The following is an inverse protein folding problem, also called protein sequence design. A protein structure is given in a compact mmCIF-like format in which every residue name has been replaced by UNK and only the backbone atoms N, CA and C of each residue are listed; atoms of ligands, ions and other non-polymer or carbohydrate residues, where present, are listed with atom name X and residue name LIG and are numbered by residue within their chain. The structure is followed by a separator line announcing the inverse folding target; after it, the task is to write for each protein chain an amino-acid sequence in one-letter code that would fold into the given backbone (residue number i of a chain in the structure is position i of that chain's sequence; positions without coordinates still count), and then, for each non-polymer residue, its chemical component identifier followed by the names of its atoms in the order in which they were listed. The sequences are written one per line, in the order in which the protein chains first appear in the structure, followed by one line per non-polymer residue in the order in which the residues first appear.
data_IF_702299625345
#
_entry.id   IF_702299625345
#
_cell.length_a   1.000
_cell.length_b   1.000
_cell.length_c   1.000
_cell.angle_alpha   90.00
_cell.angle_beta   90.00
_cell.angle_gamma   90.00
#
_symmetry.space_group_name_H-M   'P 1'
#
loop_
_entity.id
_entity.type
_entity.pdbx_description
1 polymer ?
#
# COMPACT_ATOMS: atom_id res chain seq x y z
N UNK A 1 -5.99 24.19 -4.07
CA UNK A 1 -6.37 22.48 -3.14
C UNK A 1 -5.58 21.05 -4.31
N UNK A 2 -6.08 21.06 -5.45
CA UNK A 2 -5.15 20.05 -5.90
C UNK A 2 -3.45 19.40 -5.80
N UNK A 3 -2.90 21.02 -5.39
CA UNK A 3 -1.57 20.66 -4.83
C UNK A 3 -1.76 20.73 -3.13
N UNK A 4 -2.10 21.11 -2.64
CA UNK A 4 -2.77 20.67 -1.32
C UNK A 4 -3.14 19.43 -0.99
N UNK A 5 -3.45 18.73 -1.21
CA UNK A 5 -4.48 17.29 -1.07
C UNK A 5 -3.23 16.54 -1.73
N UNK A 6 -2.56 16.95 -2.94
CA UNK A 6 -1.50 15.81 -3.84
C UNK A 6 -0.68 15.60 -2.23
N UNK A 7 -0.03 16.88 -2.00
CA UNK A 7 1.11 16.85 -0.90
C UNK A 7 0.99 16.04 0.13
N UNK A 8 -0.35 16.59 1.24
CA UNK A 8 -0.63 15.89 1.88
C UNK A 8 -0.64 14.21 2.34
N UNK A 9 -1.51 13.53 0.98
CA UNK A 9 -1.30 12.41 0.71
C UNK A 9 0.25 11.98 0.64
N UNK A 10 0.78 12.42 -0.09
CA UNK A 10 2.28 12.14 -0.37
C UNK A 10 3.05 11.93 1.17
N UNK A 11 2.72 13.16 1.68
CA UNK A 11 3.40 13.33 3.12
C UNK A 11 2.50 11.49 4.02
N UNK A 12 1.48 11.70 4.23
CA UNK A 12 0.94 10.64 4.60
C UNK A 12 1.40 8.72 4.52
N UNK A 13 1.42 8.78 2.98
CA UNK A 13 2.21 7.88 2.36
C UNK A 13 3.81 7.38 2.92
N UNK A 14 4.51 8.69 2.83
CA UNK A 14 5.53 8.95 3.36
C UNK A 14 5.89 8.08 4.58
N UNK A 15 5.11 8.77 5.52
CA UNK A 15 5.00 8.41 7.45
C UNK A 15 4.51 6.87 7.19
N UNK A 16 3.65 6.58 6.32
CA UNK A 16 3.10 5.14 6.67
C UNK A 16 4.37 4.08 5.93
N UNK A 17 4.68 4.65 5.24
CA UNK A 17 6.03 3.88 4.38
C UNK A 17 7.61 3.66 5.35
N UNK A 18 7.83 4.37 5.86
CA UNK A 18 8.88 5.22 6.76
C UNK A 18 8.36 4.39 8.43
N UNK A 19 7.43 4.36 8.65
CA UNK A 19 7.00 3.47 9.55
C UNK A 19 6.75 2.07 9.89
N UNK A 20 6.82 1.48 8.96
CA UNK A 20 6.77 0.30 8.38
C UNK A 20 8.68 -0.34 8.30
N UNK A 21 9.32 0.18 7.34
CA UNK A 21 10.86 1.00 7.67
C UNK A 21 11.32 0.70 8.71
N UNK A 22 10.42 1.99 9.97
CA UNK A 22 11.17 1.74 11.23
C UNK A 22 10.93 0.64 12.20
N UNK A 23 9.59 -0.07 11.79
CA UNK A 23 9.29 -0.96 12.57
C UNK A 23 10.05 -2.31 12.18
N UNK A 24 10.35 -2.47 11.10
CA UNK A 24 11.38 -3.69 10.45
C UNK A 24 12.64 -3.33 11.11
N UNK A 25 13.56 -2.15 11.27
CA UNK A 25 14.41 -2.19 11.65
C UNK A 25 14.53 -2.37 13.27
N UNK A 26 13.83 -1.92 13.91
CA UNK A 26 13.17 -2.61 15.61
C UNK A 26 13.23 -3.79 15.61
N UNK A 27 12.41 -4.75 14.75
CA UNK A 27 12.37 -6.23 15.10
C UNK A 27 13.81 -6.41 14.55
N UNK A 28 14.06 -6.14 13.90
CA UNK A 28 15.72 -6.67 13.76
C UNK A 28 16.55 -6.53 14.09
N UNK A 29 16.66 -5.38 14.74
CA UNK A 29 17.51 -5.59 16.21
C UNK A 29 17.23 -6.24 17.25
N UNK A 30 15.86 -6.31 17.40
CA UNK A 30 15.38 -7.48 18.88
C UNK A 30 16.28 -8.82 18.38
N UNK A 31 15.41 -9.63 17.20
CA UNK A 31 16.47 -10.75 16.72
C UNK A 31 18.13 -10.76 16.96
N UNK A 32 18.49 -9.93 16.39
CA UNK A 32 20.13 -9.64 16.54
C UNK A 32 20.55 -9.53 17.82
N UNK A 33 19.76 -8.91 19.18
CA UNK A 33 20.10 -9.39 20.06
C UNK A 33 19.67 -10.69 21.06
N UNK A 34 18.32 -11.53 20.57
CA UNK A 34 17.94 -12.68 21.05
C UNK A 34 18.69 -13.72 20.43
N UNK A 35 19.48 -13.52 19.06
CA UNK A 35 20.18 -15.05 18.61
C UNK A 35 21.56 -14.49 19.46
N UNK A 36 21.84 -13.44 19.81
CA UNK A 36 23.18 -13.10 20.77
C UNK A 36 23.62 -13.72 21.82
N UNK A 37 22.32 -13.36 22.72
CA UNK A 37 22.03 -13.86 24.09
C UNK A 37 21.59 -15.36 24.61
N UNK A 38 20.47 -15.45 23.02
CA UNK A 38 19.50 -17.01 23.80
C UNK A 38 19.98 -17.92 22.75
N UNK A 39 20.69 -18.07 21.55
CA UNK A 39 20.56 -18.65 20.11
C UNK A 39 20.04 -19.91 20.49
N UNK A 40 19.99 -20.75 21.81
CA UNK A 40 19.07 -21.84 21.78
C UNK A 40 17.41 -21.81 21.76
N UNK A 41 17.34 -20.79 22.64
CA UNK A 41 15.98 -20.32 22.43
C UNK A 41 15.48 -19.93 20.75
N UNK A 42 16.16 -19.47 19.92
CA UNK A 42 15.84 -18.66 18.92
C UNK A 42 15.39 -20.30 17.81
N UNK A 43 16.92 -20.59 17.63
CA UNK A 43 17.06 -22.60 16.91
C UNK A 43 15.58 -22.89 17.33
N UNK A 44 15.02 -23.30 18.97
CA UNK A 44 13.86 -24.13 18.96
C UNK A 44 12.56 -23.20 18.54
N UNK A 45 12.58 -21.65 18.47
CA UNK A 45 11.79 -21.37 17.72
C UNK A 45 11.50 -21.76 15.78
N UNK A 46 12.58 -21.61 15.40
CA UNK A 46 12.91 -21.73 14.08
C UNK A 46 12.37 -23.20 13.87
N UNK A 47 12.64 -24.01 14.70
CA UNK A 47 12.56 -25.41 14.60
C UNK A 47 10.21 -25.87 14.72
N UNK A 48 9.86 -25.10 15.45
CA UNK A 48 8.36 -24.77 15.86
C UNK A 48 7.82 -24.24 14.37
N UNK A 49 8.13 -22.80 14.27
CA UNK A 49 7.61 -22.42 12.69
C UNK A 49 7.82 -23.27 11.72
N UNK A 50 8.87 -24.35 11.37
CA UNK A 50 9.22 -25.57 10.40
C UNK A 50 8.27 -26.34 10.74
N UNK A 51 8.26 -26.86 11.78
CA UNK A 51 7.39 -28.15 12.01
C UNK A 51 5.91 -28.04 12.33
N UNK A 52 5.22 -26.38 12.13
CA UNK A 52 3.80 -26.23 12.42
C UNK A 52 3.63 -26.01 10.38
N UNK A 53 4.66 -25.89 9.79
CA UNK A 53 4.70 -25.88 8.36
C UNK A 53 4.60 -27.50 7.42
N UNK A 54 5.05 -28.41 8.22
CA UNK A 54 4.67 -29.72 8.28
C UNK A 54 6.64 -30.09 8.30
N UNK A 55 6.73 -30.16 8.39
CA UNK A 55 8.60 -30.86 8.16
C UNK A 55 8.70 -31.74 9.80
N UNK A 56 9.16 -32.62 9.26
CA UNK A 56 9.51 -33.41 10.52
C UNK A 56 10.96 -34.34 10.09
N UNK A 57 11.15 -35.08 11.42
CA UNK A 57 12.90 -35.77 11.52
C UNK A 57 13.56 -34.93 10.96
N UNK A 58 14.56 -35.67 10.34
CA UNK A 58 15.84 -35.60 9.69
C UNK A 58 16.11 -34.40 8.40
N UNK A 59 14.70 -34.34 8.02
CA UNK A 59 14.22 -33.16 6.99
C UNK A 59 14.08 -31.64 7.57
N UNK A 60 13.41 -31.72 8.83
CA UNK A 60 13.48 -30.41 10.07
C UNK A 60 14.75 -29.62 10.32
N UNK A 61 15.07 -31.61 10.94
CA UNK A 61 17.05 -31.06 11.77
C UNK A 61 17.64 -30.21 10.67
N UNK A 62 17.96 -30.97 9.44
CA UNK A 62 18.93 -29.99 8.02
C UNK A 62 18.66 -28.56 8.19
N UNK A 63 17.16 -28.45 7.46
CA UNK A 63 16.75 -26.99 7.84
C UNK A 63 17.18 -26.08 8.70
N UNK A 64 16.17 -26.86 10.26
CA UNK A 64 17.22 -25.90 10.56
C UNK A 64 18.53 -24.97 11.29
N UNK A 65 19.47 -26.43 11.07
CA UNK A 65 20.84 -26.26 11.27
C UNK A 65 21.42 -25.23 9.87
N UNK A 66 20.70 -25.32 8.95
CA UNK A 66 21.42 -24.43 7.22
C UNK A 66 20.93 -23.11 7.77
N UNK A 67 19.39 -23.00 8.18
CA UNK A 67 19.08 -21.34 8.48
C UNK A 67 19.92 -20.66 9.91
N UNK A 68 20.24 -22.04 10.61
CA UNK A 68 20.86 -20.88 12.14
C UNK A 68 22.57 -20.87 11.62
N UNK A 69 22.98 -21.75 11.35
CA UNK A 69 24.61 -21.40 10.25
C UNK A 69 24.65 -20.23 9.41
N UNK A 70 23.41 -19.12 8.71
CA UNK A 70 23.58 -18.20 8.24
C UNK A 70 23.02 -17.16 9.60
N UNK A 71 23.99 -16.51 9.69
CA UNK A 71 23.02 -15.14 10.84
C UNK A 71 21.86 -14.54 9.61
N UNK A 72 22.77 -14.32 8.85
CA UNK A 72 21.64 -12.83 7.77
C UNK A 72 19.95 -13.80 7.61
N UNK A 73 20.24 -15.41 7.16
CA UNK A 73 19.20 -16.05 6.90
C UNK A 73 18.36 -16.73 7.83
N UNK A 74 19.27 -16.53 9.15
CA UNK A 74 18.41 -16.66 10.54
C UNK A 74 17.15 -15.06 10.99
N UNK A 75 17.94 -14.14 10.89
CA UNK A 75 17.61 -12.85 11.45
C UNK A 75 16.41 -12.90 9.84
N UNK A 76 16.48 -12.65 8.90
CA UNK A 76 15.59 -12.82 7.64
C UNK A 76 14.57 -13.86 7.98
N UNK A 77 14.72 -15.17 8.35
CA UNK A 77 13.42 -16.22 8.25
C UNK A 77 12.68 -15.93 9.36
N UNK A 78 13.28 -15.07 10.85
CA UNK A 78 12.42 -14.67 11.83
C UNK A 78 11.89 -13.67 11.29
N UNK A 79 12.63 -12.59 11.32
CA UNK A 79 11.41 -11.08 10.39
C UNK A 79 10.18 -11.73 9.70
N UNK A 80 10.43 -12.47 8.82
CA UNK A 80 9.45 -13.12 7.64
C UNK A 80 8.12 -14.31 8.49
N UNK A 81 9.12 -15.15 8.94
CA UNK A 81 8.06 -16.11 9.66
C UNK A 81 7.51 -15.73 10.75
N UNK A 82 8.02 -15.15 12.24
CA UNK A 82 7.88 -14.67 12.88
C UNK A 82 6.74 -13.62 13.65
N UNK A 83 7.13 -12.92 13.05
CA UNK A 83 6.72 -11.09 12.69
C UNK A 83 5.55 -10.96 11.38
N UNK A 84 5.73 -11.74 10.88
CA UNK A 84 4.83 -11.78 9.07
C UNK A 84 5.74 -10.76 8.44
N UNK A 85 6.67 -10.25 8.51
CA UNK A 85 7.30 -8.86 8.18
C UNK A 85 7.95 -9.07 6.63
N UNK A 86 7.53 -8.19 6.04
CA UNK A 86 7.45 -8.46 4.40
C UNK A 86 9.42 -8.67 3.73
N UNK A 87 9.26 -9.41 2.73
CA UNK A 87 10.88 -9.77 2.48
C UNK A 87 11.52 -8.41 2.18
N UNK A 88 10.89 -8.05 1.22
CA UNK A 88 11.28 -6.37 1.12
C UNK A 88 10.73 -5.09 0.83
N UNK A 89 11.29 -3.97 1.94
CA UNK A 89 10.91 -2.90 2.54
C UNK A 89 11.02 -1.64 0.92
N UNK A 90 9.82 -0.84 1.05
CA UNK A 90 9.64 -0.27 0.44
C UNK A 90 10.48 1.03 0.55
N UNK A 91 10.29 2.03 -0.35
CA UNK A 91 11.55 2.99 -0.14
C UNK A 91 10.59 4.38 -0.03
N UNK A 92 10.43 5.13 1.21
CA UNK A 92 9.38 6.34 1.87
C UNK A 92 9.53 7.18 0.93
N UNK A 93 10.49 8.01 0.43
CA UNK A 93 10.49 8.74 -0.58
C UNK A 93 9.90 8.75 -2.25
N UNK A 94 10.35 7.36 -2.70
CA UNK A 94 10.04 7.14 -3.97
C UNK A 94 7.99 7.05 -3.77
N UNK A 95 7.76 6.21 -2.84
CA UNK A 95 6.26 5.99 -2.67
C UNK A 95 5.31 7.44 -2.34
N UNK A 96 6.25 8.54 -1.66
CA UNK A 96 5.45 9.65 -1.51
C UNK A 96 5.06 10.29 -3.31
N UNK A 97 6.79 10.18 -3.85
CA UNK A 97 6.49 10.65 -5.17
C UNK A 97 5.67 10.12 -5.93
N UNK A 98 5.36 8.88 -6.28
CA UNK A 98 5.00 7.70 -7.15
C UNK A 98 3.46 8.54 -6.88
N UNK A 99 2.90 8.85 -5.49
CA UNK A 99 1.61 9.00 -4.69
C UNK A 99 1.40 10.43 -5.22
N UNK A 100 1.93 11.43 -5.34
CA UNK A 100 2.45 13.33 -5.57
C UNK A 100 1.85 12.91 -7.13
N UNK A 101 2.98 12.80 -7.67
CA UNK A 101 3.33 12.68 -9.36
C UNK A 101 1.80 12.08 -10.04
N UNK A 102 1.00 10.75 -9.51
CA UNK A 102 -0.16 9.93 -9.92
C UNK A 102 -1.40 10.94 -9.25
N UNK A 103 -1.48 11.87 -8.61
CA UNK A 103 -2.54 12.80 -7.57
C UNK A 103 -2.55 13.65 -8.97
N UNK A 104 -1.45 14.27 -9.39
CA UNK A 104 -0.99 15.70 -10.04
C UNK A 104 -1.86 15.09 -11.62
N UNK A 105 -0.76 13.50 -12.06
CA UNK A 105 -1.53 13.50 -13.34
C UNK A 105 -2.80 13.35 -13.42
N UNK A 106 -3.76 12.87 -12.84
CA UNK A 106 -5.15 12.49 -12.73
C UNK A 106 -6.02 13.74 -11.97
N UNK A 107 -5.76 14.17 -10.96
CA UNK A 107 -6.41 15.46 -10.54
C UNK A 107 -6.47 16.68 -11.80
N UNK A 108 -5.33 16.82 -12.62
CA UNK A 108 -5.67 17.78 -13.46
C UNK A 108 -6.90 17.51 -14.03
N UNK A 109 -6.82 16.17 -15.24
CA UNK A 109 -7.60 15.89 -15.77
C UNK A 109 -9.22 16.53 -15.89
N UNK A 110 -10.02 16.53 -14.88
CA UNK A 110 -11.33 16.80 -14.05
C UNK A 110 -11.28 18.59 -14.39
N UNK A 111 -10.26 19.03 -14.12
CA UNK A 111 -9.90 20.57 -14.16
C UNK A 111 -9.64 21.43 -15.39
N UNK A 112 -9.19 20.22 -16.29
CA UNK A 112 -8.78 20.90 -17.60
C UNK A 112 -10.55 21.90 -18.22
N UNK A 113 -11.22 21.52 -17.92
CA UNK A 113 -12.50 22.31 -18.71
C UNK A 113 -13.25 23.51 -18.14
N UNK A 114 -12.62 23.57 -16.77
CA UNK A 114 -12.50 25.03 -16.08
C UNK A 114 -11.51 25.90 -16.72
N UNK A 115 -10.13 25.44 -16.54
CA UNK A 115 -9.08 26.05 -16.62
C UNK A 115 -9.21 26.81 -18.84
N UNK A 116 -9.47 25.93 -19.50
CA UNK A 116 -9.93 25.91 -21.09
C UNK A 116 -11.95 26.89 -21.08
N UNK A 117 -12.47 27.10 -20.01
CA UNK A 117 -13.09 27.91 -19.73
C UNK A 117 -14.09 27.08 -21.06
N UNK A 118 -14.53 26.37 -20.94
CA UNK A 118 -15.18 25.69 -21.56
C UNK A 118 -17.07 25.62 -21.53
N UNK A 119 -17.79 26.00 -22.62
CA UNK A 119 -19.45 26.11 -22.14
C UNK A 119 -19.68 24.60 -21.44
N UNK A 120 -20.45 24.81 -20.48
CA UNK A 120 -20.92 23.88 -19.41
C UNK A 120 -19.66 22.70 -18.84
N UNK A 121 -19.06 23.34 -18.73
CA UNK A 121 -17.78 22.56 -17.67
C UNK A 121 -17.84 22.06 -16.47
N UNK A 122 -18.69 22.05 -16.03
CA UNK A 122 -19.24 20.88 -14.98
C UNK A 122 -19.71 19.82 -15.66
N UNK A 123 -20.22 19.22 -16.71
CA UNK A 123 -20.81 18.50 -17.32
C UNK A 123 -19.47 17.88 -17.83
N UNK A 124 -18.72 18.35 -18.97
CA UNK A 124 -16.99 18.12 -19.12
C UNK A 124 -16.35 17.69 -17.68
N UNK A 125 -16.24 18.39 -16.91
CA UNK A 125 -15.83 17.83 -15.94
C UNK A 125 -16.27 16.59 -15.13
N UNK A 126 -17.53 16.25 -15.02
CA UNK A 126 -18.28 14.83 -14.77
C UNK A 126 -17.60 13.61 -16.19
N UNK A 127 -17.56 14.04 -17.27
CA UNK A 127 -17.30 12.64 -18.21
C UNK A 127 -15.59 12.95 -18.39
N UNK A 128 -14.99 13.80 -17.87
CA UNK A 128 -13.41 13.15 -17.33
C UNK A 128 -13.38 13.19 -16.39
N UNK A 129 -14.07 13.27 -15.28
CA UNK A 129 -13.25 12.26 -14.35
C UNK A 129 -14.32 10.68 -14.31
N UNK A 130 -15.17 10.74 -14.64
CA UNK A 130 -15.73 9.14 -15.16
C UNK A 130 -14.81 8.71 -16.21
N UNK A 131 -14.00 9.08 -17.17
CA UNK A 131 -13.45 8.86 -18.10
C UNK A 131 -11.57 8.24 -16.94
N UNK A 132 -11.61 8.91 -15.96
CA UNK A 132 -10.02 9.02 -15.32
C UNK A 132 -10.19 7.70 -14.73
N UNK A 133 -11.49 7.80 -13.67
CA UNK A 133 -11.72 6.42 -12.93
C UNK A 133 -12.08 5.16 -13.76
N UNK A 134 -12.35 5.07 -14.54
CA UNK A 134 -12.54 3.87 -15.53
C UNK A 134 -11.16 3.66 -15.87
N UNK A 135 -10.05 4.81 -16.13
CA UNK A 135 -8.90 4.14 -16.69
C UNK A 135 -7.87 3.75 -15.85
N UNK A 136 -7.49 4.50 -14.50
CA UNK A 136 -7.33 4.28 -13.18
C UNK A 136 -7.32 2.84 -12.85
N UNK A 137 -9.11 2.06 -12.92
CA UNK A 137 -9.58 1.16 -12.58
C UNK A 137 -8.90 0.18 -13.60
N UNK A 138 -8.77 0.22 -14.78
CA UNK A 138 -8.29 -0.55 -15.94
C UNK A 138 -6.79 -0.55 -15.70
N UNK A 139 -6.35 0.15 -15.68
CA UNK A 139 -4.62 -0.01 -15.30
C UNK A 139 -4.56 -0.96 -14.04
N UNK A 140 -5.14 -0.86 -13.01
CA UNK A 140 -5.39 -1.33 -11.83
C UNK A 140 -5.51 -2.79 -12.18
N UNK A 141 -6.11 -2.96 -13.02
CA UNK A 141 -6.30 -4.65 -13.43
C UNK A 141 -4.84 -5.32 -13.87
N UNK A 142 -3.96 -4.70 -14.06
CA UNK A 142 -2.51 -5.21 -14.50
C UNK A 142 -2.25 -6.32 -13.12
N UNK A 143 -2.45 -5.55 -12.04
CA UNK A 143 -2.03 -6.30 -10.93
C UNK A 143 -3.08 -7.49 -10.23
N UNK A 144 -3.63 -7.39 -11.37
CA UNK A 144 -5.16 -8.01 -10.26
C UNK A 144 -5.62 -9.08 -11.18
N UNK A 145 -6.42 -10.51 -10.71
CA UNK A 145 -7.14 -11.26 -11.65
C UNK A 145 -8.04 -10.98 -12.19
N UNK A 146 -9.07 -9.83 -11.52
CA UNK A 146 -9.62 -9.13 -12.67
C UNK A 146 -9.42 -9.16 -14.01
N UNK A 147 -10.81 -9.09 -15.21
CA UNK A 147 -10.68 -8.40 -16.43
C UNK A 147 -10.28 -6.22 -16.01
N UNK A 148 -9.81 -6.32 -16.78
CA UNK A 148 -9.74 -4.72 -17.07
C UNK A 148 -11.11 -3.96 -17.31
N UNK A 149 -12.12 -4.37 -17.64
CA UNK A 149 -13.14 -4.06 -17.77
C UNK A 149 -14.07 -4.07 -16.55
N UNK A 150 -14.00 -5.21 -16.11
CA UNK A 150 -14.49 -5.50 -14.69
C UNK A 150 -14.36 -4.67 -13.75
N UNK A 151 -13.39 -4.30 -13.64
CA UNK A 151 -11.95 -3.45 -12.35
C UNK A 151 -11.86 -1.70 -13.17
N UNK A 152 -12.31 -1.80 -14.24
CA UNK A 152 -13.00 -0.18 -14.73
C UNK A 152 -14.12 0.37 -14.06
N UNK A 153 -14.63 -0.80 -14.44
CA UNK A 153 -16.60 -0.35 -13.86
C UNK A 153 -16.75 -0.48 -12.35
N UNK A 154 -15.74 -1.43 -11.84
CA UNK A 154 -15.75 -1.16 -9.91
C UNK A 154 -15.41 0.38 -9.75
N UNK A 155 -13.98 0.24 -10.11
CA UNK A 155 -12.98 1.96 -9.56
C UNK A 155 -14.40 3.31 -10.47
N UNK A 156 -14.81 3.26 -11.37
CA UNK A 156 -15.86 3.81 -11.95
C UNK A 156 -17.33 4.43 -10.61
N UNK A 157 -17.89 3.02 -10.28
CA UNK A 157 -18.87 2.57 -9.54
C UNK A 157 -18.33 3.29 -8.50
N UNK A 158 -17.18 3.03 -7.77
CA UNK A 158 -16.77 3.47 -6.30
C UNK A 158 -16.57 5.45 -5.87
N UNK A 159 -15.98 5.39 -7.47
CA UNK A 159 -15.72 6.69 -7.62
C UNK A 159 -17.28 7.66 -7.46
N UNK A 160 -18.13 7.39 -8.32
CA UNK A 160 -19.58 8.01 -8.80
C UNK A 160 -20.11 7.68 -7.27
N UNK A 161 -20.20 6.87 -6.58
CA UNK A 161 -20.61 7.07 -5.39
C UNK A 161 -20.23 7.86 -4.09
N UNK A 162 -18.96 7.90 -4.45
CA UNK A 162 -18.31 9.03 -3.65
C UNK A 162 -18.19 10.28 -3.76
N UNK A 163 -18.41 11.05 -4.99
CA UNK A 163 -18.74 11.77 -5.42
C UNK A 163 -19.78 12.36 -5.55
N UNK A 164 -21.00 11.38 -5.42
CA UNK A 164 -22.45 11.99 -5.07
C UNK A 164 -22.96 12.10 -3.81
N UNK A 165 -22.05 11.09 -2.88
CA UNK A 165 -22.51 11.40 -1.31
C UNK A 165 -21.43 12.69 -1.22
N UNK A 166 -20.12 13.26 -1.14
CA UNK A 166 -19.26 14.22 -1.37
C UNK A 166 -20.58 15.81 -1.97
N UNK A 167 -20.84 15.68 -3.03
CA UNK A 167 -21.89 16.63 -3.48
C UNK A 167 -23.36 16.59 -2.44
N UNK A 168 -23.46 15.61 -2.23
CA UNK A 168 -25.19 15.51 -1.16
C UNK A 168 -24.67 16.29 -0.01
N UNK A 169 -23.29 16.06 0.75
CA UNK A 169 -23.15 16.37 1.91
C UNK A 169 -22.77 18.49 1.66
N UNK A 170 -21.89 18.74 0.49
CA UNK A 170 -21.89 19.89 0.27
C UNK A 170 -23.31 20.98 0.44
N UNK A 171 -23.81 20.32 -0.40
CA UNK A 171 -25.88 20.64 -0.57
C UNK A 171 -26.59 20.93 1.12
N UNK A 172 -26.37 19.64 1.58
CA UNK A 172 -26.75 19.95 2.76
C UNK A 172 -25.89 20.92 3.81
N UNK A 173 -24.71 20.63 3.97
CA UNK A 173 -24.20 22.08 4.36
C UNK A 173 -24.46 23.34 4.08
N UNK A 174 -24.82 23.56 2.96
CA UNK A 174 -25.12 24.99 2.30
C UNK A 174 -26.06 25.77 2.13
N UNK A 175 -27.15 24.56 2.36
CA UNK A 175 -28.61 24.80 3.19
C UNK A 175 -28.74 25.13 4.53
N UNK A 176 -28.20 24.69 5.36
CA UNK A 176 -27.77 24.97 7.15
C UNK A 176 -27.14 26.03 7.34
N UNK A 177 -26.25 26.44 6.31
CA UNK A 177 -25.47 27.61 6.99
C UNK A 177 -25.95 29.02 5.99
N UNK A 178 -27.00 28.92 5.08
CA UNK A 178 -27.78 29.80 4.22
C UNK A 178 -29.40 29.98 4.77
#
# INVERSE_FOLDING_TARGET
NLLADGFSMAASNYLGTKSEVDQFQRYKTIEEKHIDFIPEGEKNEIKQIFQNKGLHGQALDQVVEEITANRALWIKTMLQEEYGLPATLRFPLKSALYTFSAFLLFGIIPLIPYVLVMNNSFIWSCFFTAITFFVIGSIKSHWSTKSWLYSGFETLIIGTVTASLSYGIGLFLHHLLT
#
